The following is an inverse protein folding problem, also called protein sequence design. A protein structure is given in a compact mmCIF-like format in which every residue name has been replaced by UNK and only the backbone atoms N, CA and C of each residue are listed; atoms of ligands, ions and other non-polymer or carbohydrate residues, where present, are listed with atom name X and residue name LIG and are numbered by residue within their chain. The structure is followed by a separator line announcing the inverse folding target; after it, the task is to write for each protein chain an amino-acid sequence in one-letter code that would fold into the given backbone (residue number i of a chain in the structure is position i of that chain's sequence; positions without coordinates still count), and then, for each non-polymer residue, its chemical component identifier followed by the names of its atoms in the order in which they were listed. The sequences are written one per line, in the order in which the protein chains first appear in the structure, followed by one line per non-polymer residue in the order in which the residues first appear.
data_IF_791292088385
#
_entry.id   IF_791292088385
#
_cell.length_a   1.000
_cell.length_b   1.000
_cell.length_c   1.000
_cell.angle_alpha   90.00
_cell.angle_beta   90.00
_cell.angle_gamma   90.00
#
_symmetry.space_group_name_H-M   'P 1'
#
loop_
_entity.id
_entity.type
_entity.pdbx_description
1 polymer ?
#
# COMPACT_ATOMS: atom_id res chain seq x y z
N UNK A 1 23.32 -19.65 -3.63
CA UNK A 1 22.06 -18.77 -2.76
C UNK A 1 21.19 -19.89 -2.42
N UNK A 2 20.98 -20.54 -0.89
CA UNK A 2 20.00 -20.62 -0.76
C UNK A 2 18.81 -20.09 -1.12
N UNK A 3 17.57 -21.08 -1.38
CA UNK A 3 16.65 -19.93 -1.26
C UNK A 3 16.07 -19.40 -0.43
N UNK A 4 15.33 -18.35 -0.35
CA UNK A 4 15.10 -17.22 0.77
C UNK A 4 13.71 -18.38 1.32
N UNK A 5 13.88 -18.49 3.08
CA UNK A 5 12.79 -19.53 3.79
C UNK A 5 11.33 -18.54 3.72
N UNK A 6 11.33 -17.82 3.16
CA UNK A 6 9.55 -16.68 2.44
C UNK A 6 9.00 -17.26 1.77
N UNK A 7 10.06 -17.91 0.09
CA UNK A 7 9.43 -18.06 -0.89
C UNK A 7 8.50 -19.46 -1.34
N UNK A 8 7.34 -18.78 -1.47
CA UNK A 8 6.04 -20.16 -1.78
C UNK A 8 5.86 -20.70 -0.55
N UNK A 9 5.39 -19.84 0.65
CA UNK A 9 4.61 -20.11 1.80
C UNK A 9 4.30 -19.02 2.45
N UNK A 10 4.09 -18.86 3.11
CA UNK A 10 3.08 -17.76 4.29
C UNK A 10 3.44 -17.72 5.74
N UNK A 11 4.30 -18.79 6.23
CA UNK A 11 4.66 -18.97 7.98
C UNK A 11 5.09 -17.87 8.27
N UNK A 12 5.79 -16.81 7.66
CA UNK A 12 6.42 -15.38 7.98
C UNK A 12 5.27 -14.27 8.17
N UNK A 13 4.17 -14.60 7.37
CA UNK A 13 2.98 -13.62 7.45
C UNK A 13 2.48 -13.60 9.26
N UNK A 14 2.11 -12.31 9.97
CA UNK A 14 1.85 -12.60 11.03
C UNK A 14 0.20 -11.71 11.05
N UNK A 15 -0.23 -11.20 10.01
CA UNK A 15 -1.93 -10.51 9.61
C UNK A 15 -2.80 -11.40 9.18
N UNK A 16 -2.41 -12.55 8.30
CA UNK A 16 -3.13 -13.97 8.19
C UNK A 16 -3.70 -13.68 6.77
N UNK A 17 -3.42 -12.66 5.77
CA UNK A 17 -4.07 -12.32 4.69
C UNK A 17 -2.79 -12.35 3.17
N UNK A 18 -1.33 -12.56 3.76
CA UNK A 18 -0.47 -12.39 3.07
C UNK A 18 -0.61 -14.15 1.80
N UNK A 19 -0.52 -14.00 0.80
CA UNK A 19 -0.22 -14.80 -0.50
C UNK A 19 1.23 -15.50 -0.51
N UNK A 20 1.52 -16.71 -0.89
CA UNK A 20 2.92 -17.03 -1.56
C UNK A 20 2.82 -16.67 -2.57
N UNK A 21 4.42 -15.95 -2.32
CA UNK A 21 5.28 -14.89 -3.64
C UNK A 21 6.15 -15.66 -3.90
N UNK A 22 6.06 -15.27 -5.63
CA UNK A 22 7.72 -15.98 -5.96
C UNK A 22 8.77 -15.64 -5.71
N UNK A 23 9.10 -14.60 -5.24
CA UNK A 23 10.17 -13.72 -4.94
C UNK A 23 10.17 -13.19 -3.35
N UNK A 24 11.52 -13.57 -2.98
CA UNK A 24 11.49 -13.24 -1.36
C UNK A 24 11.33 -11.25 -1.27
N UNK A 25 11.55 -10.58 -2.42
CA UNK A 25 11.04 -9.07 -2.36
C UNK A 25 9.86 -9.03 -2.17
N UNK A 26 8.70 -9.94 -2.44
CA UNK A 26 7.34 -9.60 -2.55
C UNK A 26 6.99 -10.48 -1.10
N UNK A 27 7.92 -11.62 -0.68
CA UNK A 27 7.19 -11.91 0.49
C UNK A 27 7.56 -11.05 1.82
N UNK A 28 6.77 -9.97 1.70
CA UNK A 28 6.93 -8.79 3.18
C UNK A 28 5.24 -8.80 3.88
N UNK A 29 4.65 -8.50 4.87
CA UNK A 29 3.78 -8.57 5.65
C UNK A 29 3.75 -7.11 6.03
N UNK A 30 2.25 -7.08 5.38
CA UNK A 30 1.96 -5.27 5.95
C UNK A 30 2.25 -4.75 7.68
N UNK A 31 2.73 -5.82 8.24
CA UNK A 31 2.85 -5.64 9.60
C UNK A 31 4.77 -5.55 9.71
N UNK A 32 5.11 -6.01 8.54
CA UNK A 32 7.01 -5.34 8.15
C UNK A 32 7.42 -4.46 7.97
N UNK A 33 6.26 -3.59 7.53
CA UNK A 33 6.73 -2.46 6.76
C UNK A 33 6.73 -1.51 7.50
N UNK A 34 7.42 -0.60 8.14
CA UNK A 34 7.45 0.81 8.87
C UNK A 34 6.45 2.24 8.62
N UNK A 35 6.35 2.39 7.02
CA UNK A 35 5.43 3.14 6.50
C UNK A 35 3.87 2.76 7.03
N UNK A 36 3.88 1.19 6.87
CA UNK A 36 2.15 0.58 6.84
C UNK A 36 2.26 0.54 8.11
N UNK A 37 2.84 0.39 9.45
CA UNK A 37 2.80 0.00 10.18
C UNK A 37 2.56 1.19 11.06
N UNK A 38 3.11 2.67 10.50
CA UNK A 38 2.66 3.81 11.35
C UNK A 38 1.29 4.28 10.69
N UNK A 39 0.60 3.92 9.64
CA UNK A 39 -0.72 3.96 9.02
C UNK A 39 -1.75 3.22 10.05
N UNK A 40 -1.21 2.08 10.44
CA UNK A 40 -2.03 0.89 10.99
C UNK A 40 -1.99 1.63 12.31
N UNK A 41 -2.77 1.80 12.87
CA UNK A 41 -3.12 2.31 14.16
C UNK A 41 -3.31 0.78 14.75
N UNK A 42 -3.00 0.90 15.81
CA UNK A 42 -2.80 -0.70 17.31
C UNK A 42 -4.33 -1.25 17.31
N UNK A 43 -5.34 -0.58 16.57
CA UNK A 43 -6.45 -1.25 16.02
C UNK A 43 -6.52 -2.54 14.91
N UNK A 44 -5.38 -2.21 14.02
CA UNK A 44 -5.90 -2.95 13.13
C UNK A 44 -5.03 -3.78 12.72
N UNK A 45 -5.27 -5.68 12.28
CA UNK A 45 -4.41 -6.72 12.48
C UNK A 45 -3.77 -6.40 11.07
N UNK A 46 -5.11 -5.85 9.66
CA UNK A 46 -3.93 -6.13 8.66
C UNK A 46 -4.61 -4.45 7.73
N UNK A 47 -3.82 -4.07 6.74
CA UNK A 47 -3.73 -2.86 6.33
C UNK A 47 -4.84 -3.11 5.69
N UNK A 48 -5.66 -3.90 4.93
CA UNK A 48 -7.02 -4.70 4.44
C UNK A 48 -8.24 -4.14 5.22
N UNK A 49 -7.85 -4.05 6.60
CA UNK A 49 -9.23 -3.04 7.59
C UNK A 49 -8.88 -1.66 7.43
N UNK A 50 -7.96 -1.06 6.86
CA UNK A 50 -7.46 0.20 6.62
C UNK A 50 -8.78 0.95 6.31
N UNK A 51 -9.76 1.73 6.32
CA UNK A 51 -10.75 2.18 5.53
C UNK A 51 -10.18 3.29 4.04
N UNK A 52 -8.53 4.04 4.44
CA UNK A 52 -8.22 4.73 2.89
C UNK A 52 -7.74 3.54 2.36
N UNK A 53 -7.06 2.14 3.16
CA UNK A 53 -6.36 1.12 1.80
C UNK A 53 -7.75 1.16 1.22
N UNK A 54 -8.95 0.79 1.80
CA UNK A 54 -9.95 0.29 1.07
C UNK A 54 -10.18 1.71 -0.38
N UNK A 55 -10.71 2.21 0.15
CA UNK A 55 -10.48 4.31 -0.97
C UNK A 55 -9.32 4.37 -1.79
N UNK A 56 -8.31 4.14 -1.67
CA UNK A 56 -6.80 4.83 -2.22
C UNK A 56 -7.17 3.30 -3.42
N UNK A 57 -6.57 2.15 -2.72
CA UNK A 57 -5.96 1.33 -3.74
C UNK A 57 -7.08 -0.23 -4.07
N UNK A 58 -8.30 -0.01 -3.23
CA UNK A 58 -9.30 -0.97 -3.50
C UNK A 58 -10.48 -0.35 -4.25
N UNK A 59 -10.75 0.65 -4.07
CA UNK A 59 -11.75 1.49 -4.81
C UNK A 59 -12.02 1.28 -6.39
N UNK A 60 -12.16 0.22 -7.25
CA UNK A 60 -12.19 0.86 -8.31
C UNK A 60 -12.32 2.34 -9.31
N UNK A 61 -13.49 2.80 -8.62
CA UNK A 61 -14.12 3.69 -9.47
C UNK A 61 -13.08 5.39 -8.93
N UNK A 62 -12.73 4.88 -8.18
CA UNK A 62 -11.83 5.95 -7.51
C UNK A 62 -10.98 6.34 -8.00
N UNK A 63 -10.07 5.21 -8.26
CA UNK A 63 -8.91 4.74 -9.13
C UNK A 63 -8.88 4.97 -9.93
N UNK A 64 -10.43 4.90 -11.05
CA UNK A 64 -10.23 5.10 -11.92
C UNK A 64 -10.50 6.83 -12.67
N UNK A 65 -10.95 7.38 -11.58
CA UNK A 65 -11.15 8.70 -11.34
C UNK A 65 -9.56 9.68 -11.52
N UNK A 66 -9.63 9.30 -9.62
CA UNK A 66 -7.92 9.52 -9.73
C UNK A 66 -6.82 9.69 -10.90
N UNK A 67 -6.64 8.08 -11.82
CA UNK A 67 -6.06 8.22 -13.10
C UNK A 67 -6.10 9.38 -13.96
N UNK A 68 -7.77 9.10 -14.44
CA UNK A 68 -8.08 10.48 -15.26
C UNK A 68 -7.56 11.78 -15.13
N UNK A 69 -7.96 12.32 -13.80
CA UNK A 69 -7.73 13.44 -12.67
C UNK A 69 -6.20 13.55 -13.73
N UNK A 70 -5.15 12.76 -13.26
CA UNK A 70 -3.56 12.83 -13.59
C UNK A 70 -3.03 12.99 -15.07
N UNK A 71 -3.76 12.39 -15.93
CA UNK A 71 -3.99 12.63 -17.31
C UNK A 71 -3.98 13.94 -17.96
N UNK A 72 -4.95 14.51 -17.31
CA UNK A 72 -5.77 15.56 -17.51
C UNK A 72 -4.91 16.71 -17.04
N UNK A 73 -3.91 16.21 -15.88
CA UNK A 73 -2.92 17.28 -15.16
C UNK A 73 -1.49 17.40 -15.92
N UNK A 74 -1.11 16.96 -17.45
CA UNK A 74 -0.26 17.68 -18.68
C UNK A 74 0.61 18.65 -18.09
N UNK A 75 -0.23 19.63 -17.47
CA UNK A 75 0.90 20.98 -16.88
C UNK A 75 1.11 20.06 -14.93
N UNK A 76 2.29 20.15 -15.27
CA UNK A 76 2.44 19.96 -13.72
C UNK A 76 2.25 20.74 -12.65
N UNK A 77 1.51 20.45 -11.52
CA UNK A 77 1.07 21.82 -10.69
C UNK A 77 2.70 22.48 -10.02
N UNK A 78 2.80 23.80 -10.41
CA UNK A 78 3.51 24.48 -9.85
C UNK A 78 4.35 23.76 -7.99
N UNK A 79 5.34 23.19 -8.20
CA UNK A 79 6.00 23.02 -6.87
C UNK A 79 5.49 23.66 -5.61
N UNK A 80 5.16 24.73 -5.41
CA UNK A 80 4.36 25.70 -4.47
C UNK A 80 3.02 25.45 -4.12
N UNK A 81 2.07 24.42 -5.21
CA UNK A 81 0.79 24.08 -4.75
C UNK A 81 0.49 22.60 -3.80
N UNK A 82 1.94 21.97 -4.11
CA UNK A 82 1.74 20.58 -3.71
C UNK A 82 1.77 21.05 -2.09
N UNK A 83 2.00 21.84 -1.28
CA UNK A 83 2.66 22.28 0.06
C UNK A 83 0.79 22.46 0.39
N UNK A 84 0.41 23.03 -0.49
CA UNK A 84 -1.36 23.30 0.52
C UNK A 84 -2.10 22.17 0.26
N UNK A 85 -1.77 21.31 -0.30
CA UNK A 85 -2.57 19.77 -0.62
C UNK A 85 -2.20 18.59 0.24
N UNK A 86 -1.10 18.91 1.01
CA UNK A 86 -0.28 18.21 2.25
C UNK A 86 -0.56 18.57 3.96
N UNK A 87 -1.63 19.50 3.27
CA UNK A 87 -1.69 20.49 5.02
C UNK A 87 -3.11 20.27 5.42
N UNK A 88 -3.75 19.02 4.98
CA UNK A 88 -5.10 18.71 5.57
C UNK A 88 -4.80 17.75 6.69
#
# INVERSE_FOLDING_TARGET
MQPSPRIGNTDWCICDNCVAMPTDLESVCCKETDNIINVMDEEFSCILQHTFFYDYCQHRERIEINLKMIEQQRTPPHARDLNLYLLF
#
